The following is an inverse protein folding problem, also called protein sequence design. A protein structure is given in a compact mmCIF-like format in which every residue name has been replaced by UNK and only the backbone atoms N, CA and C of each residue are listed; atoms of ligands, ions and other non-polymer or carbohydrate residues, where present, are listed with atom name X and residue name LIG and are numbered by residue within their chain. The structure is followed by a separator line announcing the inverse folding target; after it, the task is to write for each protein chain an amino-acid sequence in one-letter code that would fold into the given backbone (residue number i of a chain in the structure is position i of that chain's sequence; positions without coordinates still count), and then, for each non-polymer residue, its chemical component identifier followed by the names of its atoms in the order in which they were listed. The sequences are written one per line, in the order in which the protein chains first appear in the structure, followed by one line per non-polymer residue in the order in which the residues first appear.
data_IF_705413383832
#
_entry.id   IF_705413383832
#
_cell.length_a   1.000
_cell.length_b   1.000
_cell.length_c   1.000
_cell.angle_alpha   90.00
_cell.angle_beta   90.00
_cell.angle_gamma   90.00
#
_symmetry.space_group_name_H-M   'P 1'
#
loop_
_entity.id
_entity.type
_entity.pdbx_description
1 polymer ?
#
# COMPACT_ATOMS: atom_id res chain seq x y z
N UNK A 1 -27.58 -8.84 20.91
CA UNK A 1 -27.35 -9.49 19.64
C UNK A 1 -25.50 -8.98 19.16
N UNK A 2 -24.95 -9.47 19.63
CA UNK A 2 -23.26 -9.14 18.83
C UNK A 2 -23.35 -9.35 17.61
N UNK A 3 -23.33 -8.67 16.20
CA UNK A 3 -23.25 -8.73 15.22
C UNK A 3 -21.44 -8.90 15.03
N UNK A 4 -21.33 -10.52 14.66
CA UNK A 4 -19.94 -10.60 14.59
C UNK A 4 -19.95 -10.10 12.95
N UNK A 5 -18.35 -8.97 13.30
CA UNK A 5 -18.38 -8.60 11.95
C UNK A 5 -17.21 -9.06 11.16
N UNK A 6 -18.16 -9.87 10.12
CA UNK A 6 -17.88 -11.18 8.86
C UNK A 6 -16.77 -10.49 8.18
N UNK A 7 -15.65 -10.97 7.53
CA UNK A 7 -15.01 -10.19 6.39
C UNK A 7 -15.66 -11.06 5.12
N UNK A 8 -16.61 -10.19 4.24
CA UNK A 8 -17.44 -10.52 3.57
C UNK A 8 -16.13 -10.70 1.91
N UNK A 9 -15.58 -9.95 1.96
CA UNK A 9 -14.94 -9.80 0.83
C UNK A 9 -12.63 -9.07 1.44
N UNK A 10 -11.94 -9.48 0.60
CA UNK A 10 -10.61 -9.54 0.24
C UNK A 10 -10.32 -8.89 -0.78
N UNK A 11 -9.66 -7.83 -0.83
CA UNK A 11 -9.06 -7.03 -2.25
C UNK A 11 -7.78 -6.77 -2.24
N UNK A 12 -6.97 -7.13 -3.13
CA UNK A 12 -5.14 -6.82 -2.91
C UNK A 12 -5.42 -5.91 -3.66
N UNK A 13 -4.88 -4.57 -2.94
CA UNK A 13 -4.39 -3.12 -4.13
C UNK A 13 -3.01 -3.70 -4.89
N UNK A 14 -1.71 -4.02 -3.77
CA UNK A 14 -0.74 -3.71 -3.82
C UNK A 14 0.10 -5.03 -3.35
N UNK A 15 1.51 -4.58 -3.71
CA UNK A 15 2.51 -5.59 -2.45
C UNK A 15 2.65 -5.92 -1.34
N UNK A 16 2.02 -4.59 -0.69
CA UNK A 16 2.05 -3.75 0.41
C UNK A 16 0.56 -3.29 1.32
N UNK A 17 -0.63 -3.09 0.57
CA UNK A 17 -1.41 -3.07 0.97
C UNK A 17 -2.71 -3.65 0.56
N UNK A 18 -3.54 -4.45 1.78
CA UNK A 18 -4.76 -5.51 1.48
C UNK A 18 -6.09 -4.61 1.95
N UNK A 19 -7.37 -4.41 1.33
CA UNK A 19 -8.58 -4.06 1.62
C UNK A 19 -9.20 -5.71 2.21
N UNK A 20 -9.77 -4.94 3.46
CA UNK A 20 -10.63 -6.29 3.65
C UNK A 20 -12.15 -5.46 4.08
N UNK A 21 -13.27 -6.13 3.63
CA UNK A 21 -14.83 -5.44 3.72
C UNK A 21 -15.35 -6.52 4.67
N UNK A 22 -16.10 -5.64 5.12
CA UNK A 22 -16.67 -6.46 6.36
C UNK A 22 -18.21 -6.21 6.29
N UNK A 23 -18.92 -7.22 6.79
CA UNK A 23 -20.32 -6.43 6.64
C UNK A 23 -20.91 -5.38 7.20
N UNK A 24 -21.59 -4.47 6.32
CA UNK A 24 -21.92 -2.92 7.17
C UNK A 24 -21.01 -2.11 6.01
N UNK A 25 -21.25 -0.78 6.54
CA UNK A 25 -20.29 0.53 5.78
C UNK A 25 -19.00 0.55 5.59
N UNK A 26 -18.28 -0.53 6.79
CA UNK A 26 -16.79 -0.25 7.25
C UNK A 26 -15.77 -0.94 6.29
N UNK A 27 -14.80 -0.78 5.70
CA UNK A 27 -13.78 -1.66 5.45
C UNK A 27 -12.43 -1.14 6.39
N UNK A 28 -11.34 -2.28 6.09
CA UNK A 28 -10.02 -2.14 6.97
C UNK A 28 -9.14 -2.40 5.65
N UNK A 29 -8.42 -1.07 5.44
CA UNK A 29 -7.15 -1.26 5.20
C UNK A 29 -6.21 -1.60 6.11
N UNK A 30 -5.47 -2.94 5.64
CA UNK A 30 -4.11 -3.51 6.05
C UNK A 30 -2.64 -2.86 5.38
N UNK A 31 -1.86 -2.21 5.55
CA UNK A 31 -0.80 -2.22 5.70
C UNK A 31 0.30 -2.96 6.07
N UNK A 32 1.03 -3.74 5.20
CA UNK A 32 1.90 -4.71 5.65
C UNK A 32 3.35 -4.13 6.30
N UNK A 33 3.64 -4.88 6.87
CA UNK A 33 5.00 -4.33 7.60
C UNK A 33 6.19 -4.19 6.70
N UNK A 34 6.25 -5.17 5.49
CA UNK A 34 6.55 -5.47 4.24
C UNK A 34 6.43 -5.86 3.11
N UNK A 35 6.62 -5.48 2.16
CA UNK A 35 6.52 -6.09 1.11
C UNK A 35 6.48 -7.21 0.80
N UNK A 36 5.17 -8.02 0.44
CA UNK A 36 4.76 -9.31 0.15
C UNK A 36 5.00 -9.98 -1.17
N UNK A 37 6.22 -10.20 -2.07
CA UNK A 37 6.49 -10.41 -3.28
C UNK A 37 5.60 -11.19 -3.74
N UNK A 38 4.75 -11.04 -4.68
CA UNK A 38 3.82 -11.94 -5.61
C UNK A 38 2.10 -12.17 -4.59
N UNK A 39 1.94 -11.09 -3.81
CA UNK A 39 0.38 -10.63 -3.61
C UNK A 39 -0.07 -9.87 -4.24
N UNK A 40 0.42 -9.11 -5.15
CA UNK A 40 -0.52 -7.92 -6.20
C UNK A 40 -0.35 -9.40 -7.49
N UNK A 41 0.33 -10.03 -7.90
CA UNK A 41 0.30 -10.83 -9.09
C UNK A 41 -0.45 -11.87 -8.84
N UNK A 42 -0.47 -12.55 -8.09
CA UNK A 42 -1.66 -13.45 -7.80
C UNK A 42 -3.05 -13.48 -7.20
N UNK A 43 -2.75 -12.03 -6.42
CA UNK A 43 -4.50 -11.24 -5.87
C UNK A 43 -5.08 -13.04 -5.23
N UNK A 44 -4.18 -13.72 -4.48
CA UNK A 44 -5.11 -15.25 -3.96
C UNK A 44 -4.10 -15.44 -2.54
N UNK A 45 -4.73 -15.56 -1.47
CA UNK A 45 -3.59 -15.91 -0.63
C UNK A 45 -4.74 -16.36 0.47
N UNK A 46 -4.15 -17.33 1.45
CA UNK A 46 -5.05 -18.02 2.53
C UNK A 46 -4.59 -16.96 3.84
N UNK A 47 -5.44 -17.18 5.25
CA UNK A 47 -4.70 -16.39 6.35
C UNK A 47 -5.44 -17.93 7.06
N UNK A 48 -5.16 -17.54 8.29
CA UNK A 48 -5.32 -18.49 9.94
C UNK A 48 -5.34 -16.78 10.84
N UNK A 49 -6.99 -17.16 11.42
CA UNK A 49 -7.09 -16.59 12.71
C UNK A 49 -6.74 -16.89 13.38
N UNK A 50 -6.05 -16.22 14.44
CA UNK A 50 -5.52 -16.63 16.21
C UNK A 50 -6.71 -16.46 16.91
N UNK A 51 -7.89 -15.75 16.76
CA UNK A 51 -8.45 -15.35 17.53
C UNK A 51 -9.64 -15.09 17.96
N UNK A 52 -10.45 -15.98 16.41
CA UNK A 52 -11.60 -15.71 15.87
C UNK A 52 -11.87 -14.51 15.07
N UNK A 53 -10.69 -13.55 15.00
CA UNK A 53 -10.39 -12.37 14.10
C UNK A 53 -9.30 -12.39 13.05
N UNK A 54 -8.94 -11.62 12.54
CA UNK A 54 -8.28 -11.23 11.85
C UNK A 54 -7.40 -10.00 12.72
N UNK A 55 -6.03 -10.53 13.32
CA UNK A 55 -5.18 -9.61 13.79
C UNK A 55 -3.67 -9.07 13.38
N UNK A 56 -3.61 -8.14 13.79
CA UNK A 56 -2.37 -7.57 13.24
C UNK A 56 -0.83 -8.61 13.38
N UNK A 57 -0.70 -9.45 13.85
CA UNK A 57 0.12 -10.63 14.20
C UNK A 57 0.36 -11.73 13.38
N UNK A 58 -1.43 -11.95 12.87
CA UNK A 58 -1.77 -13.14 11.91
C UNK A 58 -0.70 -13.04 10.57
N UNK A 59 -0.91 -14.24 10.19
CA UNK A 59 0.11 -14.33 8.78
C UNK A 59 -0.61 -14.93 7.52
N UNK A 60 -0.15 -14.29 6.40
CA UNK A 60 -1.20 -14.71 4.87
C UNK A 60 -0.10 -15.54 4.52
N UNK A 61 -0.34 -16.61 3.35
CA UNK A 61 0.40 -17.02 2.73
C UNK A 61 -0.58 -16.78 1.60
N UNK A 62 0.59 -15.98 0.29
CA UNK A 62 0.33 -16.26 -0.76
C UNK A 62 -0.08 -17.22 -1.54
N UNK A 63 -0.70 -17.83 -3.12
CA UNK A 63 -1.04 -19.19 -3.33
C UNK A 63 -0.87 -18.53 -5.00
N UNK A 64 0.50 -19.26 -4.90
CA UNK A 64 0.82 -19.29 -6.71
C UNK A 64 -0.01 -20.26 -7.80
N UNK A 65 -1.17 -21.08 -7.01
CA UNK A 65 -1.42 -22.48 -8.01
C UNK A 65 -2.21 -23.15 -6.95
N UNK A 66 -2.87 -24.15 -7.51
CA UNK A 66 -3.16 -25.46 -6.61
C UNK A 66 -3.01 -26.06 -5.37
N UNK A 67 -1.77 -25.89 -5.67
CA UNK A 67 -0.66 -27.09 -4.89
C UNK A 67 0.54 -26.45 -3.95
N UNK A 68 1.22 -25.19 -4.66
CA UNK A 68 2.18 -24.24 -4.57
C UNK A 68 1.94 -22.97 -3.49
N UNK A 69 1.81 -23.71 -2.31
CA UNK A 69 2.85 -22.54 -1.27
C UNK A 69 3.18 -21.25 -1.53
N UNK A 70 2.87 -20.13 -1.54
CA UNK A 70 4.20 -19.15 -2.03
C UNK A 70 4.24 -18.64 -0.65
N UNK A 71 5.17 -17.32 -0.89
CA UNK A 71 5.48 -16.40 0.29
C UNK A 71 4.39 -16.45 1.29
N UNK A 72 5.00 -16.29 2.98
CA UNK A 72 3.96 -15.75 3.65
C UNK A 72 4.64 -14.40 4.31
N UNK A 73 3.84 -14.03 4.78
CA UNK A 73 3.55 -12.76 5.28
C UNK A 73 3.35 -12.35 6.84
N UNK A 74 3.88 -11.44 7.55
CA UNK A 74 2.54 -11.35 8.58
C UNK A 74 2.16 -9.67 8.24
N UNK A 75 0.41 -10.02 8.62
CA UNK A 75 -0.09 -8.68 8.90
C UNK A 75 0.09 -7.50 8.94
N UNK A 76 -0.05 -6.29 9.08
CA UNK A 76 0.02 -4.94 9.75
C UNK A 76 -0.83 -4.37 10.32
N UNK A 77 -0.81 -3.04 10.42
CA UNK A 77 -1.80 -2.36 11.07
C UNK A 77 -3.28 -2.24 10.26
N UNK A 78 -4.60 -2.02 10.90
CA UNK A 78 -5.87 -1.96 10.10
C UNK A 78 -6.41 -0.74 10.50
N UNK A 79 -6.29 -0.13 9.42
CA UNK A 79 -6.61 1.70 9.08
C UNK A 79 -8.23 1.34 9.05
N UNK A 80 -9.71 1.61 9.84
CA UNK A 80 -11.04 1.70 9.37
C UNK A 80 -11.02 3.12 8.08
N UNK A 81 -11.73 2.49 6.73
CA UNK A 81 -11.64 3.20 5.69
C UNK A 81 -13.35 3.46 5.47
N UNK A 82 -13.90 3.96 5.19
CA UNK A 82 -15.21 3.95 4.62
C UNK A 82 -15.45 2.99 3.05
N UNK A 83 -16.23 2.52 2.93
CA UNK A 83 -16.75 1.85 2.02
C UNK A 83 -16.63 2.27 0.72
N UNK A 84 -16.35 3.84 -0.05
CA UNK A 84 -16.49 4.38 -0.89
C UNK A 84 -15.05 4.75 -1.16
N UNK A 85 -14.40 5.19 -0.14
CA UNK A 85 -13.25 5.07 -0.26
C UNK A 85 -12.19 4.06 -0.44
N UNK A 86 -12.62 3.48 -0.09
CA UNK A 86 -11.86 2.19 0.09
C UNK A 86 -12.02 1.47 -1.14
N UNK A 87 -13.00 1.99 -2.38
CA UNK A 87 -13.23 1.48 -3.94
C UNK A 87 -12.36 2.43 -4.52
N UNK A 88 -12.18 4.07 -4.54
CA UNK A 88 -11.28 4.94 -4.90
C UNK A 88 -9.91 4.38 -4.50
N UNK A 89 -9.58 3.64 -3.28
CA UNK A 89 -7.54 3.26 -3.14
C UNK A 89 -7.97 1.81 -4.04
N UNK A 90 -9.22 1.33 -5.05
CA UNK A 90 -8.66 -0.08 -5.68
C UNK A 90 -8.60 0.94 -7.21
N UNK A 91 -9.17 1.82 -7.34
CA UNK A 91 -9.20 2.84 -8.39
C UNK A 91 -7.94 3.69 -9.05
N UNK A 92 -7.17 3.96 -8.12
CA UNK A 92 -6.24 4.77 -8.27
C UNK A 92 -5.24 4.00 -8.95
N UNK A 93 -4.42 3.03 -8.70
CA UNK A 93 -3.79 2.02 -9.56
C UNK A 93 -3.90 2.02 -10.86
N UNK A 94 -5.43 1.64 -10.98
CA UNK A 94 -5.84 1.15 -12.56
C UNK A 94 -6.49 3.08 -13.48
N UNK A 95 -6.27 4.25 -12.41
CA UNK A 95 -6.22 5.11 -13.77
C UNK A 95 -4.52 4.90 -13.68
N UNK A 96 -4.50 5.37 -15.18
CA UNK A 96 -3.16 5.08 -15.55
C UNK A 96 -2.16 6.47 -15.15
N UNK A 97 -1.25 7.07 -14.73
CA UNK A 97 -0.60 8.23 -15.41
C UNK A 97 -0.55 7.70 -16.72
N UNK A 98 -1.65 8.64 -17.13
CA UNK A 98 -1.80 8.88 -18.54
C UNK A 98 -0.37 10.36 -18.48
N UNK A 99 0.53 9.61 -19.38
CA UNK A 99 1.50 9.96 -19.82
C UNK A 99 1.40 11.56 -19.85
N UNK A 100 0.98 12.34 -18.93
CA UNK A 100 1.34 14.25 -18.80
C UNK A 100 2.73 14.11 -18.80
N UNK A 101 3.90 14.02 -19.71
CA UNK A 101 4.81 14.92 -19.50
C UNK A 101 4.80 15.97 -18.72
N UNK A 102 5.14 16.33 -17.33
CA UNK A 102 5.69 17.00 -17.07
C UNK A 102 6.01 18.04 -18.08
N UNK A 103 6.05 18.73 -18.59
CA UNK A 103 7.11 19.97 -20.10
C UNK A 103 7.93 20.20 -18.65
N UNK A 104 9.47 19.81 -19.09
CA UNK A 104 10.79 20.41 -18.65
C UNK A 104 10.44 21.25 -19.15
N UNK A 105 10.09 22.63 -18.47
CA UNK A 105 10.05 23.84 -18.79
C UNK A 105 11.45 24.24 -18.18
N UNK A 106 12.09 24.26 -19.44
CA UNK A 106 13.37 24.88 -19.46
C UNK A 106 13.85 25.82 -17.78
N UNK A 107 14.71 24.81 -17.55
CA UNK A 107 15.26 26.11 -16.22
C UNK A 107 16.54 25.96 -16.88
N UNK A 108 16.63 26.08 -18.32
CA UNK A 108 17.75 27.22 -19.29
C UNK A 108 17.36 28.57 -18.79
N UNK A 109 18.85 28.95 -18.14
CA UNK A 109 19.28 30.44 -18.26
C UNK A 109 18.50 31.27 -17.10
N UNK A 110 19.41 31.37 -15.75
CA UNK A 110 19.90 32.80 -15.63
C UNK A 110 21.10 33.33 -14.40
N UNK A 111 22.22 33.17 -15.15
CA UNK A 111 23.25 34.01 -14.46
C UNK A 111 23.34 33.54 -13.34
N UNK A 112 24.81 33.65 -12.30
CA UNK A 112 26.02 34.42 -12.82
C UNK A 112 26.55 34.70 -12.08
N UNK A 113 27.14 34.64 -10.53
CA UNK A 113 28.24 35.62 -10.00
C UNK A 113 29.06 34.50 -8.97
N UNK A 114 30.37 34.52 -9.33
CA UNK A 114 31.29 34.30 -8.42
C UNK A 114 31.67 35.44 -7.40
N UNK A 115 31.75 34.91 -6.14
CA UNK A 115 32.33 35.83 -4.93
C UNK A 115 33.08 35.06 -4.44
N UNK A 116 33.91 35.43 -4.94
CA UNK A 116 35.76 35.08 -4.10
C UNK A 116 36.11 35.89 -2.89
N UNK A 117 35.79 35.12 -1.81
CA UNK A 117 35.54 35.66 -0.27
C UNK A 117 36.55 34.83 0.19
N UNK A 118 37.82 35.31 -0.16
CA UNK A 118 39.19 35.43 0.34
C UNK A 118 39.75 36.87 0.83
N UNK A 119 39.36 37.57 2.10
CA UNK A 119 39.75 38.68 2.94
C UNK A 119 40.68 38.47 3.57
N UNK A 120 41.28 39.61 3.86
CA UNK A 120 42.73 39.49 3.72
C UNK A 120 43.27 39.75 5.07
N UNK A 121 44.18 38.98 5.65
CA UNK A 121 45.21 39.38 7.03
C UNK A 121 44.68 40.95 7.74
N UNK A 122 45.18 40.15 9.43
CA UNK A 122 45.04 41.19 10.09
C UNK A 122 45.40 40.30 11.46
N UNK A 123 46.52 40.06 11.44
CA UNK A 123 47.40 40.34 13.05
C UNK A 123 49.02 39.99 12.76
#
# INVERSE_FOLDING_TARGET
MSTTRRITKTIVVNDLNILFLVTGKTAYLNILPKQCKGLSRYQRFSYRTTAGSLCNLDTIQVIRGSSYPGRSCVLGSFHPVNKADALAVIEEPRARPDAKSLPSAEVEDIIGESEDFSDPTLN
#
